data_IF_500862931053
#
_entry.id   IF_500862931053
#
_cell.length_a   1.000
_cell.length_b   1.000
_cell.length_c   1.000
_cell.angle_alpha   90.00
_cell.angle_beta   90.00
_cell.angle_gamma   90.00
#
_symmetry.space_group_name_H-M   'P 1'
#
loop_
_entity.id
_entity.type
_entity.pdbx_description
1 polymer ?
#
# COMPACT_ATOMS: atom_id res chain seq x y z
N UNK A 1 24.81 -30.27 21.65
CA UNK A 1 24.04 -31.27 20.59
C UNK A 1 22.71 -30.75 20.40
N UNK A 2 22.54 -29.29 19.77
CA UNK A 2 21.17 -29.16 19.59
C UNK A 2 21.32 -28.19 18.17
N UNK A 3 21.29 -28.48 17.11
CA UNK A 3 21.31 -27.63 16.39
C UNK A 3 19.73 -26.91 16.05
N UNK A 4 19.06 -25.68 16.14
CA UNK A 4 17.90 -25.49 16.01
C UNK A 4 17.91 -25.70 14.47
N UNK A 5 16.98 -26.23 14.75
CA UNK A 5 16.88 -26.68 12.72
C UNK A 5 15.90 -25.49 12.12
N UNK A 6 16.89 -25.34 10.70
CA UNK A 6 16.40 -24.61 10.16
C UNK A 6 14.79 -24.55 9.66
N UNK A 7 14.11 -22.89 9.53
CA UNK A 7 12.98 -22.66 9.11
C UNK A 7 12.43 -23.99 8.44
N UNK A 8 11.50 -24.53 8.63
CA UNK A 8 10.65 -26.49 8.54
C UNK A 8 9.42 -25.56 7.34
N UNK A 9 10.20 -25.12 6.19
CA UNK A 9 9.06 -25.41 5.00
C UNK A 9 8.86 -27.04 5.33
N UNK A 10 7.81 -27.60 5.15
CA UNK A 10 7.21 -28.80 5.21
C UNK A 10 8.25 -29.53 4.08
N UNK A 11 8.63 -30.66 4.77
CA UNK A 11 9.36 -31.06 3.42
C UNK A 11 8.84 -31.41 2.37
N UNK A 12 9.25 -31.10 1.55
CA UNK A 12 8.35 -31.55 -0.29
C UNK A 12 7.40 -30.34 -0.81
N UNK A 13 7.53 -29.17 -0.04
CA UNK A 13 6.78 -27.61 -0.29
C UNK A 13 7.99 -27.01 -1.17
N UNK A 14 7.78 -26.60 -2.13
CA UNK A 14 8.59 -25.76 -3.09
C UNK A 14 7.93 -24.36 -3.15
N UNK A 15 8.23 -23.27 -2.45
CA UNK A 15 7.57 -22.06 -3.64
C UNK A 15 7.80 -21.90 -4.92
N UNK A 16 6.68 -21.93 -5.72
CA UNK A 16 6.62 -21.80 -6.94
C UNK A 16 6.22 -20.58 -7.58
N UNK A 17 5.51 -19.50 -6.92
CA UNK A 17 5.25 -18.19 -7.34
C UNK A 17 5.43 -16.96 -6.39
N UNK A 18 5.67 -15.82 -6.28
CA UNK A 18 5.43 -15.01 -5.32
C UNK A 18 4.94 -13.57 -6.21
N UNK A 19 3.44 -13.16 -5.72
CA UNK A 19 2.80 -12.30 -6.03
C UNK A 19 2.61 -10.60 -4.72
N UNK A 20 3.29 -10.06 -5.55
CA UNK A 20 3.35 -8.79 -4.62
C UNK A 20 1.97 -7.80 -5.06
N UNK A 21 1.20 -7.50 -3.58
CA UNK A 21 0.50 -6.70 -3.45
C UNK A 21 0.36 -5.87 -2.37
N UNK A 22 -0.67 -4.64 -2.15
CA UNK A 22 -0.47 -3.78 -1.37
C UNK A 22 -1.68 -4.58 0.04
N UNK A 23 -1.23 -4.35 1.37
CA UNK A 23 -1.47 -4.94 2.70
C UNK A 23 -2.95 -4.14 2.48
N UNK A 24 -4.24 -4.41 2.92
CA UNK A 24 -5.55 -3.87 3.17
C UNK A 24 -5.53 -3.40 4.47
N UNK A 25 -6.13 -2.86 4.76
CA UNK A 25 -6.00 -2.06 6.53
C UNK A 25 -6.87 -3.63 7.46
N UNK A 26 -7.23 -3.79 6.45
CA UNK A 26 -8.37 -5.09 7.74
C UNK A 26 -7.16 -6.64 7.44
N UNK A 27 -6.35 -6.42 6.32
CA UNK A 27 -5.55 -7.94 6.17
C UNK A 27 -4.50 -7.61 7.32
N UNK A 28 -4.07 -5.77 7.56
CA UNK A 28 -2.93 -5.65 8.33
C UNK A 28 -3.88 -5.93 9.76
N UNK A 29 -4.82 -6.05 10.13
CA UNK A 29 -5.77 -5.80 11.66
C UNK A 29 -5.82 -7.35 11.88
N UNK A 30 -6.09 -8.24 10.62
CA UNK A 30 -5.90 -9.51 10.61
C UNK A 30 -4.96 -10.09 11.13
N UNK A 31 -3.58 -10.09 10.70
CA UNK A 31 -2.37 -10.25 11.15
C UNK A 31 -1.86 -9.78 12.24
N UNK A 32 -2.09 -8.48 12.61
CA UNK A 32 -1.70 -8.25 13.51
C UNK A 32 -1.68 -8.65 14.92
N UNK A 33 -0.83 -9.22 15.56
CA UNK A 33 -1.34 -9.83 17.31
C UNK A 33 -1.57 -8.25 18.24
N UNK A 34 -1.24 -7.25 17.89
CA UNK A 34 -1.14 -6.11 18.92
C UNK A 34 -1.19 -4.65 18.13
N UNK A 35 -2.10 -3.96 18.52
CA UNK A 35 -2.25 -2.07 18.42
C UNK A 35 -0.83 -1.72 19.22
N UNK A 36 -0.05 -0.96 18.58
CA UNK A 36 1.20 -0.17 19.48
C UNK A 36 0.28 1.31 19.27
N UNK A 37 0.23 2.03 20.71
CA UNK A 37 -0.29 3.11 20.94
C UNK A 37 0.82 3.59 21.94
N UNK A 38 1.60 3.23 22.81
CA UNK A 38 2.77 4.29 23.65
C UNK A 38 3.95 4.46 22.93
N UNK A 39 4.31 5.43 22.55
CA UNK A 39 5.44 5.88 22.14
C UNK A 39 6.77 5.88 22.73
N UNK A 40 6.56 5.74 24.31
CA UNK A 40 7.77 5.62 25.43
C UNK A 40 8.03 3.93 25.07
N UNK A 41 9.29 3.99 24.44
CA UNK A 41 9.64 2.15 24.29
C UNK A 41 10.21 1.64 25.91
N UNK A 42 10.33 2.05 26.81
CA UNK A 42 10.99 1.36 28.25
C UNK A 42 10.35 2.49 29.21
N UNK A 43 9.95 2.26 30.11
CA UNK A 43 9.47 2.37 31.59
C UNK A 43 10.94 3.26 32.47
N UNK A 44 10.83 4.41 33.09
CA UNK A 44 10.97 4.78 33.98
C UNK A 44 12.13 3.54 34.96
N UNK A 45 11.50 2.82 34.91
CA UNK A 45 11.64 1.49 36.45
C UNK A 45 12.18 0.30 35.05
N UNK A 46 13.93 0.14 35.59
CA UNK A 46 15.17 -1.17 35.45
C UNK A 46 14.77 -0.82 33.75
N UNK A 47 14.60 -0.26 32.53
CA UNK A 47 14.74 -0.60 31.39
C UNK A 47 13.55 -2.09 30.91
N UNK A 48 12.41 -2.27 31.50
CA UNK A 48 11.69 -3.01 31.13
C UNK A 48 10.72 -2.66 29.95
N UNK A 49 11.10 -3.16 28.82
CA UNK A 49 9.53 -2.92 28.03
C UNK A 49 7.87 -2.21 28.23
N UNK A 50 7.66 -1.18 28.11
CA UNK A 50 6.25 -0.86 28.23
C UNK A 50 4.77 -1.56 27.58
N UNK A 51 4.14 -1.85 28.37
CA UNK A 51 2.93 -2.89 27.53
C UNK A 51 2.60 -1.51 26.41
N UNK A 52 2.15 -1.79 25.64
CA UNK A 52 1.39 -1.18 24.47
C UNK A 52 2.38 -0.59 23.66
N UNK A 53 3.72 -1.11 23.66
CA UNK A 53 4.93 0.00 23.39
C UNK A 53 5.63 -0.66 21.97
N UNK A 54 6.48 0.16 21.80
CA UNK A 54 7.28 -0.63 20.28
C UNK A 54 7.93 -2.24 20.84
N UNK A 55 8.35 -2.20 22.01
CA UNK A 55 9.17 -3.71 22.84
C UNK A 55 8.15 -4.51 23.66
N UNK A 56 6.80 -4.53 23.30
CA UNK A 56 5.75 -5.32 24.02
C UNK A 56 6.67 -6.59 23.74
N UNK A 57 6.43 -7.26 25.14
CA UNK A 57 6.33 -8.88 25.11
C UNK A 57 5.37 -9.69 24.32
N UNK A 58 4.59 -9.18 24.00
CA UNK A 58 3.33 -9.91 22.57
C UNK A 58 4.18 -10.06 21.29
N UNK A 59 5.15 -8.52 20.84
CA UNK A 59 5.85 -8.91 19.92
C UNK A 59 7.28 -9.41 19.61
N UNK A 60 7.33 -10.20 20.64
CA UNK A 60 8.74 -10.99 20.76
C UNK A 60 9.49 -10.78 22.41
N UNK A 61 9.94 -11.49 22.62
CA UNK A 61 11.32 -11.19 24.02
C UNK A 61 12.30 -10.65 23.30
N UNK A 62 12.38 -9.83 24.53
CA UNK A 62 13.82 -9.07 24.17
C UNK A 62 15.23 -8.90 24.71
N UNK A 63 14.96 -10.10 25.57
CA UNK A 63 16.17 -10.16 26.68
C UNK A 63 15.86 -12.00 27.08
N UNK A 64 17.23 -12.32 26.96
CA UNK A 64 17.69 -14.28 27.09
C UNK A 64 16.80 -14.33 28.46
N UNK A 65 15.99 -15.20 28.65
CA UNK A 65 14.74 -15.24 30.07
C UNK A 65 14.06 -14.81 29.83
N UNK A 66 13.73 -13.93 29.11
CA UNK A 66 11.89 -13.92 28.67
C UNK A 66 10.95 -14.80 27.52
N UNK A 67 10.11 -14.80 27.84
CA UNK A 67 9.14 -15.35 26.83
C UNK A 67 8.35 -14.49 25.86
N UNK A 68 7.95 -14.78 25.08
CA UNK A 68 6.66 -14.33 24.04
C UNK A 68 5.61 -14.21 24.81
N UNK A 69 4.79 -13.63 24.71
CA UNK A 69 3.46 -13.39 25.41
C UNK A 69 2.39 -14.54 24.45
N UNK A 70 2.79 -14.15 22.87
CA UNK A 70 1.93 -14.28 21.92
C UNK A 70 2.01 -16.17 21.96
N UNK A 71 3.48 -16.75 21.46
CA UNK A 71 3.70 -17.64 21.22
C UNK A 71 4.05 -18.58 22.31
N UNK A 72 4.65 -17.80 23.63
CA UNK A 72 5.21 -18.74 24.61
C UNK A 72 7.01 -19.12 24.64
N UNK A 73 7.22 -18.45 23.28
CA UNK A 73 8.88 -19.00 22.99
C UNK A 73 9.63 -18.04 23.36
N UNK A 74 10.84 -18.62 23.91
CA UNK A 74 11.93 -18.02 24.40
C UNK A 74 12.87 -16.86 22.85
N UNK A 75 13.68 -16.31 23.30
CA UNK A 75 14.21 -15.47 22.45
C UNK A 75 15.06 -16.42 21.00
N UNK A 76 15.27 -17.32 21.44
CA UNK A 76 15.92 -18.00 20.00
C UNK A 76 15.26 -18.36 19.51
N UNK A 77 13.54 -19.12 19.57
CA UNK A 77 13.24 -20.01 18.96
C UNK A 77 11.63 -18.99 19.07
N UNK A 78 11.44 -17.63 19.03
CA UNK A 78 10.16 -17.10 18.94
C UNK A 78 10.47 -16.57 17.02
N UNK A 79 9.65 -16.79 15.86
CA UNK A 79 9.79 -15.70 15.40
C UNK A 79 9.66 -14.58 15.01
N UNK A 80 9.11 -13.91 15.74
CA UNK A 80 8.69 -12.39 16.16
C UNK A 80 7.04 -11.78 15.36
N UNK A 81 6.63 -11.24 15.71
CA UNK A 81 4.95 -11.24 15.36
C UNK A 81 4.94 -9.30 15.12
N UNK A 82 3.96 -9.65 14.52
CA UNK A 82 3.40 -8.48 13.95
C UNK A 82 2.81 -7.49 15.16
N UNK A 83 2.82 -6.34 15.05
CA UNK A 83 1.69 -5.36 15.27
C UNK A 83 1.62 -4.23 14.05
N UNK A 84 0.51 -3.59 14.67
CA UNK A 84 0.19 -2.27 13.75
C UNK A 84 0.19 -1.10 14.74
N UNK A 85 0.52 -0.22 14.08
CA UNK A 85 -0.18 1.37 14.49
C UNK A 85 -1.16 1.76 13.66
N UNK A 86 -2.09 2.56 14.53
CA UNK A 86 -3.28 2.99 13.97
C UNK A 86 -3.15 4.50 13.69
N UNK A 87 -3.14 4.63 12.50
CA UNK A 87 -2.55 6.33 12.51
C UNK A 87 -4.04 6.95 12.78
N UNK A 88 -3.71 8.56 13.27
CA UNK A 88 -4.97 9.19 13.48
C UNK A 88 -5.81 9.82 12.16
N UNK A 89 -5.21 9.46 11.15
CA UNK A 89 -5.83 9.72 9.71
C UNK A 89 -5.32 8.80 8.69
N UNK A 90 -5.62 8.62 7.91
CA UNK A 90 -5.89 8.32 6.52
C UNK A 90 -4.06 8.93 5.85
N UNK A 91 -3.05 8.48 5.73
CA UNK A 91 -2.01 9.18 5.29
C UNK A 91 -1.59 8.15 3.74
N UNK A 92 -0.92 9.32 2.77
CA UNK A 92 -0.98 8.69 1.47
C UNK A 92 0.95 7.53 1.44
N UNK A 93 0.51 7.05 1.04
CA UNK A 93 2.26 6.12 0.83
C UNK A 93 2.92 6.88 -0.06
N UNK A 94 4.30 7.38 0.64
CA UNK A 94 5.05 8.50 -0.55
C UNK A 94 5.39 7.90 -1.56
N UNK A 95 5.59 6.29 -1.87
CA UNK A 95 6.08 5.89 -2.90
C UNK A 95 5.06 5.46 -4.02
N UNK A 96 3.70 5.67 -3.92
CA UNK A 96 2.56 5.98 -4.76
C UNK A 96 2.23 7.07 -4.64
N UNK A 97 2.25 7.85 -4.26
CA UNK A 97 1.95 9.51 -4.12
C UNK A 97 1.82 10.33 -5.86
N UNK A 98 3.43 9.58 -6.94
CA UNK A 98 3.55 9.91 -8.02
C UNK A 98 2.54 9.47 -8.66
N UNK A 99 2.42 8.47 -8.91
CA UNK A 99 1.61 7.59 -9.80
C UNK A 99 -0.22 8.10 -9.57
N UNK A 100 -0.76 8.28 -8.36
CA UNK A 100 -1.88 8.94 -7.99
C UNK A 100 -1.51 10.08 -8.33
N UNK A 101 -0.75 11.16 -8.55
CA UNK A 101 -0.72 11.96 -8.90
C UNK A 101 -1.04 12.45 -10.57
N UNK A 102 -0.28 11.88 -11.07
CA UNK A 102 0.19 11.38 -12.56
C UNK A 102 -1.95 10.99 -13.08
N UNK A 103 -2.66 10.15 -12.07
CA UNK A 103 -3.96 9.65 -12.25
C UNK A 103 -5.16 10.51 -12.15
N UNK A 104 -4.77 11.19 -11.22
CA UNK A 104 -5.35 12.28 -10.65
C UNK A 104 -5.70 13.32 -11.24
N UNK A 105 -4.26 14.11 -11.62
CA UNK A 105 -4.30 14.97 -13.00
C UNK A 105 -4.95 14.47 -14.44
N UNK A 106 -5.00 13.63 -14.56
CA UNK A 106 -5.73 12.88 -16.06
C UNK A 106 -7.45 12.51 -15.66
N UNK A 107 -7.36 12.60 -14.48
CA UNK A 107 -8.77 12.67 -14.74
C UNK A 107 -9.83 14.09 -14.01
N UNK A 108 -10.87 14.36 -14.38
CA UNK A 108 -12.47 15.23 -14.00
C UNK A 108 -12.51 14.87 -12.83
N UNK A 109 -12.89 15.99 -12.03
CA UNK A 109 -13.25 16.39 -10.85
C UNK A 109 -14.48 16.14 -10.43
N UNK A 110 -15.53 16.46 -11.70
CA UNK A 110 -16.80 16.63 -11.93
C UNK A 110 -17.45 15.57 -12.15
N UNK A 111 -17.20 14.58 -13.07
CA UNK A 111 -17.44 13.35 -13.87
C UNK A 111 -17.23 12.26 -13.77
N UNK A 112 -15.78 12.15 -12.77
CA UNK A 112 -14.87 10.82 -12.23
C UNK A 112 -14.18 10.20 -12.88
N UNK A 113 -13.88 10.73 -14.02
CA UNK A 113 -13.77 10.02 -15.72
C UNK A 113 -12.56 10.29 -16.23
N UNK A 114 -11.28 10.01 -16.70
CA UNK A 114 -10.20 10.14 -17.49
C UNK A 114 -11.01 11.41 -18.62
N UNK A 115 -9.98 12.43 -18.70
CA UNK A 115 -10.10 13.91 -19.57
C UNK A 115 -9.49 12.87 -21.01
N UNK A 116 -10.70 11.82 -21.33
CA UNK A 116 -10.01 11.42 -22.95
C UNK A 116 -11.17 11.01 -23.21
N UNK A 117 -11.69 10.84 -24.83
CA UNK A 117 -12.85 9.93 -25.20
C UNK A 117 -12.84 8.70 -24.52
N UNK A 118 -14.24 8.45 -24.32
CA UNK A 118 -14.22 6.98 -23.45
C UNK A 118 -14.05 5.87 -25.01
N UNK A 119 -14.15 6.61 -25.90
CA UNK A 119 -13.81 5.06 -27.45
C UNK A 119 -12.09 4.98 -27.01
N UNK A 120 -11.41 5.82 -26.78
CA UNK A 120 -10.25 5.57 -26.89
C UNK A 120 -9.86 4.93 -25.43
N UNK A 121 -10.27 5.43 -24.17
CA UNK A 121 -10.36 4.84 -23.04
C UNK A 121 -10.45 3.32 -23.04
N UNK A 122 -11.58 3.06 -23.72
CA UNK A 122 -11.58 1.50 -24.25
C UNK A 122 -10.76 0.85 -25.00
N UNK A 123 -10.63 1.06 -26.11
CA UNK A 123 -9.07 0.60 -26.64
C UNK A 123 -8.21 0.08 -26.26
N UNK A 124 -7.93 1.05 -24.86
CA UNK A 124 -6.61 0.96 -24.22
C UNK A 124 -6.87 0.00 -23.50
N UNK A 125 -8.06 -0.33 -22.55
CA UNK A 125 -8.47 -1.57 -21.76
C UNK A 125 -8.75 -2.45 -22.67
N UNK A 126 -8.98 -2.55 -23.45
CA UNK A 126 -9.17 -3.90 -24.66
C UNK A 126 -7.45 -4.47 -25.04
N UNK A 127 -6.78 -3.28 -25.23
CA UNK A 127 -5.54 -3.88 -25.54
C UNK A 127 -4.68 -4.52 -24.25
N UNK A 128 -5.11 -3.39 -23.33
CA UNK A 128 -4.63 -4.58 -22.06
C UNK A 128 -4.70 -5.91 -21.75
N UNK A 129 -6.33 -6.25 -21.94
CA UNK A 129 -7.27 -7.62 -21.64
C UNK A 129 -6.29 -8.56 -22.98
N UNK A 130 -5.69 -8.04 -23.88
CA UNK A 130 -5.42 -9.17 -24.53
C UNK A 130 -3.86 -9.26 -24.27
N UNK A 131 -2.93 -8.01 -24.30
CA UNK A 131 -1.58 -8.47 -23.14
C UNK A 131 -1.32 -9.23 -22.28
N UNK A 132 -2.40 -9.06 -21.13
CA UNK A 132 -2.65 -9.71 -19.89
C UNK A 132 -3.28 -11.63 -20.33
N UNK A 133 -3.83 -11.57 -21.42
CA UNK A 133 -3.74 -12.86 -22.48
C UNK A 133 -2.62 -13.98 -22.60
N UNK A 134 -2.00 -12.99 -23.28
CA UNK A 134 -0.60 -13.30 -23.92
C UNK A 134 -0.78 -13.21 -25.18
N UNK A 135 -1.83 -12.79 -25.60
CA UNK A 135 -2.06 -12.00 -27.13
C UNK A 135 -1.18 -10.80 -27.84
N UNK A 136 -0.74 -11.07 -28.90
CA UNK A 136 0.21 -9.69 -29.34
C UNK A 136 -1.16 -8.97 -29.61
N UNK A 137 -1.66 -7.84 -29.66
CA UNK A 137 -2.37 -6.94 -30.31
C UNK A 137 -1.80 -6.64 -31.58
N UNK A 138 -2.38 -6.52 -32.47
CA UNK A 138 -1.89 -5.55 -33.84
C UNK A 138 -1.47 -4.11 -33.65
N UNK A 139 -0.73 -3.57 -33.61
CA UNK A 139 0.03 -2.35 -33.72
C UNK A 139 -1.19 -1.48 -34.36
N UNK A 140 -2.37 -1.04 -34.14
CA UNK A 140 -2.99 0.14 -34.66
C UNK A 140 -2.38 1.42 -33.52
N UNK A 141 -1.35 2.32 -34.34
CA UNK A 141 -1.50 3.58 -33.09
C UNK A 141 -2.68 4.39 -32.92
N UNK A 142 -2.73 3.98 -31.65
CA UNK A 142 -3.75 4.66 -30.88
C UNK A 142 -3.03 5.86 -30.56
N UNK A 143 -2.84 7.15 -31.63
CA UNK A 143 -2.85 8.22 -31.33
C UNK A 143 -3.66 9.08 -30.50
N UNK A 144 -2.65 9.72 -29.10
CA UNK A 144 -3.51 9.94 -28.14
C UNK A 144 -3.91 11.63 -28.76
N UNK A 145 -4.85 11.23 -29.40
CA UNK A 145 -5.64 12.87 -29.51
C UNK A 145 -5.62 13.74 -28.65
N UNK A 146 -4.96 14.98 -28.22
CA UNK A 146 -5.87 15.53 -27.23
C UNK A 146 -7.08 16.29 -27.14
N UNK A 147 -7.44 16.23 -25.98
CA UNK A 147 -8.66 16.64 -25.25
C UNK A 147 -8.15 18.42 -25.62
N UNK A 148 -7.92 19.07 -26.37
CA UNK A 148 -7.96 20.45 -27.28
C UNK A 148 -5.98 20.70 -27.50
N UNK A 149 -5.40 21.39 -28.09
CA UNK A 149 -4.54 21.93 -28.49
C UNK A 149 -4.09 22.61 -27.29
N UNK A 150 -4.51 23.29 -26.69
CA UNK A 150 -3.76 24.61 -25.37
C UNK A 150 -3.13 23.46 -24.32
N UNK A 151 -3.30 22.63 -24.28
CA UNK A 151 -3.10 21.81 -23.43
C UNK A 151 -1.54 21.21 -23.59
N UNK A 152 -0.88 21.51 -25.00
CA UNK A 152 0.58 20.95 -25.42
C UNK A 152 1.22 21.98 -24.48
N UNK A 153 0.95 23.40 -24.74
CA UNK A 153 2.07 23.93 -23.99
C UNK A 153 2.24 23.99 -22.82
N UNK A 154 1.27 23.54 -21.73
CA UNK A 154 1.20 23.52 -20.21
C UNK A 154 1.93 22.22 -20.44
N UNK A 155 1.69 21.39 -20.66
CA UNK A 155 2.71 19.93 -19.77
C UNK A 155 4.39 20.08 -20.21
N UNK A 156 4.77 21.00 -21.22
CA UNK A 156 6.60 21.35 -21.40
C UNK A 156 7.20 22.16 -20.87
N UNK A 157 6.56 23.25 -20.20
CA UNK A 157 6.46 23.87 -19.23
C UNK A 157 6.53 24.12 -17.50
N UNK A 158 6.15 22.58 -17.48
CA UNK A 158 5.72 22.77 -15.64
C UNK A 158 6.76 22.00 -15.18
N UNK A 159 8.04 21.88 -15.75
CA UNK A 159 9.12 20.79 -15.21
C UNK A 159 9.75 21.74 -14.45
N UNK A 160 9.41 23.29 -14.09
CA UNK A 160 10.53 24.29 -13.60
C UNK A 160 9.65 25.26 -13.07
N UNK A 161 9.37 25.34 -11.87
CA UNK A 161 8.60 26.03 -10.70
C UNK A 161 7.10 25.44 -10.51
N UNK A 162 7.28 25.34 -9.20
CA UNK A 162 6.25 25.14 -8.39
C UNK A 162 5.35 26.71 -7.87
N UNK A 163 3.77 26.84 -8.71
CA UNK A 163 3.22 28.03 -7.97
C UNK A 163 1.98 27.54 -7.30
N UNK A 164 1.83 26.44 -6.68
CA UNK A 164 0.65 26.70 -5.95
C UNK A 164 0.52 25.60 -4.59
N UNK A 165 1.20 25.63 -3.40
CA UNK A 165 0.97 24.72 -2.58
C UNK A 165 -0.41 24.50 -1.95
N UNK A 166 -1.42 25.51 -1.58
CA UNK A 166 -2.44 26.00 -1.48
C UNK A 166 -3.60 24.74 -1.90
N UNK A 167 -3.54 25.11 -3.24
CA UNK A 167 -4.93 23.79 -3.73
C UNK A 167 -4.41 22.14 -3.54
N UNK A 168 -3.21 22.08 -2.85
CA UNK A 168 -2.78 21.19 -2.96
C UNK A 168 -3.60 19.93 -1.81
N UNK A 169 -3.54 20.83 -0.81
CA UNK A 169 -4.32 19.87 0.69
C UNK A 169 -6.03 20.05 0.29
N UNK A 170 -6.37 20.70 -0.56
CA UNK A 170 -7.86 20.91 -0.81
C UNK A 170 -8.33 19.94 -1.34
N UNK A 171 -7.31 19.20 -2.60
CA UNK A 171 -7.79 18.48 -3.38
C UNK A 171 -7.36 17.00 -3.07
N UNK A 172 -6.54 16.62 -1.95
CA UNK A 172 -6.05 16.26 -1.20
C UNK A 172 -7.19 15.31 -0.26
N UNK A 173 -7.92 16.54 0.58
CA UNK A 173 -8.87 16.15 1.30
C UNK A 173 -9.90 15.46 0.94
N UNK A 174 -10.18 15.95 -0.42
CA UNK A 174 -11.50 15.99 -1.15
C UNK A 174 -11.49 14.49 -1.61
N UNK A 175 -9.94 13.83 -2.44
CA UNK A 175 -9.60 12.77 -3.04
C UNK A 175 -10.23 11.81 -2.02
N UNK A 176 -9.43 11.74 -0.84
CA UNK A 176 -9.29 11.40 0.90
C UNK A 176 -10.72 11.18 1.00
N UNK A 177 -11.70 11.59 0.87
CA UNK A 177 -13.23 11.74 1.39
C UNK A 177 -14.11 10.86 -0.25
N UNK A 178 -13.80 10.77 -1.18
CA UNK A 178 -13.81 9.73 -2.16
C UNK A 178 -13.58 8.33 -2.18
N UNK A 179 -12.59 7.98 -1.37
CA UNK A 179 -11.84 6.88 -1.20
C UNK A 179 -12.57 5.96 0.12
N UNK A 180 -13.01 7.41 0.90
CA UNK A 180 -13.98 6.44 1.74
C UNK A 180 -14.98 6.42 2.31
N UNK A 181 -15.75 6.90 0.76
CA UNK A 181 -17.24 6.83 0.98
C UNK A 181 -17.68 5.71 0.05
N UNK A 182 -16.87 5.05 -1.14
CA UNK A 182 -17.60 3.79 -1.68
C UNK A 182 -18.00 2.50 -1.17
N UNK A 183 -19.20 2.40 -1.30
CA UNK A 183 -19.87 1.05 -0.89
C UNK A 183 -19.42 -0.21 -1.82
N UNK A 184 -18.42 -0.64 -1.03
CA UNK A 184 -18.06 -2.42 -1.16
C UNK A 184 -18.92 -2.90 -2.49
N UNK A 185 -18.12 -2.59 -3.77
CA UNK A 185 -18.41 -2.64 -4.96
C UNK A 185 -17.58 -3.75 -5.49
N UNK A 186 -18.24 -4.96 -6.43
CA UNK A 186 -17.83 -6.57 -5.97
C UNK A 186 -16.29 -6.78 -6.37
N UNK A 187 -15.60 -7.38 -5.81
CA UNK A 187 -14.68 -8.34 -5.89
C UNK A 187 -14.34 -9.24 -7.37
N UNK A 188 -13.55 -7.99 -8.18
CA UNK A 188 -13.19 -8.95 -9.38
C UNK A 188 -12.59 -10.21 -9.03
N UNK A 189 -12.90 -11.36 -8.62
CA UNK A 189 -12.36 -12.30 -8.93
C UNK A 189 -11.71 -12.73 -10.03
N UNK A 190 -10.52 -12.45 -10.34
CA UNK A 190 -9.76 -13.36 -11.24
C UNK A 190 -9.62 -14.17 -10.83
#
# INVERSE_FOLDING_TARGET
>A
MSAASEEQIRPGCSIHDVQFMYMSPKEIQDISVKEITEVAAFGNLAGAPLPDGLYDPALGPLHIGDLCKTCGLGVHDCPGHLGHIKLATDVYNPFLIRTLYNVLRRMCTSCNHFRVRKAVTQRYCDRFKLILAGLEPESHDVVMEPCDEKTKSAMERDMTSDPNADSREAFVEHASRAVLEEPASPRFML
#
